data_IF_915069317777
#
_entry.id   IF_915069317777
#
_cell.length_a   1.000
_cell.length_b   1.000
_cell.length_c   1.000
_cell.angle_alpha   90.00
_cell.angle_beta   90.00
_cell.angle_gamma   90.00
#
_symmetry.space_group_name_H-M   'P 1'
#
loop_
_entity.id
_entity.type
_entity.pdbx_description
1 polymer ?
#
# COMPACT_ATOMS: atom_id res chain seq x y z
N UNK A 1 -3.32 -39.32 13.46
CA UNK A 1 -5.01 -39.27 13.28
C UNK A 1 -5.38 -37.97 13.80
N UNK A 2 -5.94 -37.35 12.85
CA UNK A 2 -5.96 -35.60 13.04
C UNK A 2 -6.90 -35.10 11.33
N UNK A 3 -7.32 -35.92 11.52
CA UNK A 3 -8.21 -35.46 10.19
C UNK A 3 -9.05 -34.15 10.42
N UNK A 4 -8.68 -33.14 9.59
CA UNK A 4 -8.97 -31.78 9.77
C UNK A 4 -10.53 -32.16 9.14
N UNK A 5 -11.22 -32.39 9.43
CA UNK A 5 -12.68 -32.21 8.97
C UNK A 5 -13.29 -30.40 10.14
N UNK A 6 -12.61 -29.76 9.06
CA UNK A 6 -13.55 -28.82 9.23
C UNK A 6 -14.06 -27.90 7.68
N UNK A 7 -15.07 -27.98 7.56
CA UNK A 7 -15.34 -27.75 5.69
C UNK A 7 -16.05 -26.81 6.27
N UNK A 8 -15.49 -25.56 5.39
CA UNK A 8 -16.11 -24.53 4.63
C UNK A 8 -15.12 -23.45 3.40
N UNK A 9 -15.45 -24.07 2.20
CA UNK A 9 -14.75 -23.37 1.27
C UNK A 9 -15.48 -22.02 1.30
N UNK A 10 -16.56 -21.17 1.99
CA UNK A 10 -16.35 -20.44 1.87
C UNK A 10 -15.90 -19.46 2.67
N UNK A 11 -15.26 -20.36 3.82
CA UNK A 11 -14.47 -19.42 4.93
C UNK A 11 -13.14 -18.90 4.01
N UNK A 12 -12.59 -19.98 3.31
CA UNK A 12 -11.44 -20.05 2.58
C UNK A 12 -11.40 -18.61 1.78
N UNK A 13 -12.62 -19.05 1.08
CA UNK A 13 -13.13 -17.61 0.08
C UNK A 13 -13.18 -16.30 0.83
N UNK A 14 -13.71 -16.49 1.86
CA UNK A 14 -13.82 -15.09 2.48
C UNK A 14 -12.13 -14.41 3.43
N UNK A 15 -11.75 -15.95 3.12
CA UNK A 15 -10.46 -15.34 3.89
C UNK A 15 -9.47 -14.66 2.22
N UNK A 16 -9.58 -15.65 1.61
CA UNK A 16 -9.16 -15.20 -0.05
C UNK A 16 -9.37 -13.61 -0.32
N UNK A 17 -10.82 -13.48 -0.47
CA UNK A 17 -11.36 -12.30 -0.99
C UNK A 17 -10.62 -11.39 -0.12
N UNK A 18 -10.74 -11.50 1.62
CA UNK A 18 -10.22 -10.68 2.22
C UNK A 18 -8.52 -10.01 2.25
N UNK A 19 -7.87 -11.13 1.77
CA UNK A 19 -6.40 -11.12 1.24
C UNK A 19 -6.46 -10.45 -0.26
N UNK A 20 -7.35 -10.93 -1.09
CA UNK A 20 -7.49 -9.89 -1.93
C UNK A 20 -7.60 -8.15 -2.27
N UNK A 21 -8.56 -8.16 -0.84
CA UNK A 21 -9.36 -7.02 -0.98
C UNK A 21 -7.76 -5.75 -0.47
N UNK A 22 -7.42 -7.00 1.08
CA UNK A 22 -6.17 -5.95 1.24
C UNK A 22 -4.92 -5.64 0.42
N UNK A 23 -5.03 -6.81 -0.25
CA UNK A 23 -3.72 -6.58 -1.00
C UNK A 23 -3.78 -5.29 -2.33
N UNK A 24 -5.27 -5.18 -2.87
CA UNK A 24 -5.91 -4.37 -3.69
C UNK A 24 -5.28 -3.10 -3.22
N UNK A 25 -5.96 -2.77 -1.92
CA UNK A 25 -6.14 -1.86 -1.52
C UNK A 25 -4.33 -0.91 -1.04
N UNK A 26 -3.56 -1.90 -0.85
CA UNK A 26 -2.27 -1.82 -0.46
C UNK A 26 -1.41 -1.18 -1.75
N UNK A 27 -1.53 -2.09 -3.06
CA UNK A 27 -1.23 -1.72 -4.69
C UNK A 27 -1.90 -0.12 -4.92
N UNK A 28 -3.34 -0.03 -4.61
CA UNK A 28 -4.04 0.85 -4.52
C UNK A 28 -3.05 2.56 -4.12
N UNK A 29 -2.53 2.26 -2.56
CA UNK A 29 -2.42 3.26 -1.73
C UNK A 29 -0.81 3.43 -2.68
N UNK A 30 -0.16 2.09 -2.98
CA UNK A 30 1.18 2.12 -3.07
C UNK A 30 1.14 3.25 -4.48
N UNK A 31 0.63 3.23 -5.44
CA UNK A 31 0.48 3.88 -6.90
C UNK A 31 0.28 4.81 -6.83
N UNK A 32 -0.88 5.52 -5.92
CA UNK A 32 -1.41 6.98 -5.61
C UNK A 32 -0.21 7.72 -4.59
N UNK A 33 0.26 7.25 -4.42
CA UNK A 33 1.54 7.69 -3.37
C UNK A 33 2.36 7.95 -4.15
N UNK A 34 3.05 7.21 -4.93
CA UNK A 34 4.42 6.76 -6.23
C UNK A 34 4.10 7.84 -7.04
N UNK A 35 2.83 8.06 -7.48
CA UNK A 35 2.65 9.35 -8.83
C UNK A 35 2.72 10.70 -7.86
N UNK A 36 2.28 10.62 -6.40
CA UNK A 36 2.30 12.16 -5.93
C UNK A 36 3.73 12.24 -5.64
N UNK A 37 4.45 11.24 -5.01
CA UNK A 37 6.03 11.38 -4.92
C UNK A 37 6.76 11.84 -6.05
N UNK A 38 6.73 10.89 -7.14
CA UNK A 38 7.58 11.56 -8.63
C UNK A 38 6.89 12.61 -9.17
N UNK A 39 5.96 12.90 -8.89
CA UNK A 39 5.47 14.59 -9.48
C UNK A 39 5.83 15.63 -8.49
N UNK A 40 6.23 15.45 -7.01
CA UNK A 40 6.55 16.08 -6.22
C UNK A 40 7.60 16.35 -6.46
N UNK A 41 9.04 15.29 -6.87
CA UNK A 41 10.35 15.29 -7.47
C UNK A 41 10.44 15.80 -8.76
N UNK A 42 9.23 16.57 -9.25
CA UNK A 42 9.88 16.60 -11.02
C UNK A 42 9.55 17.95 -10.76
N UNK A 43 7.98 18.62 -10.05
CA UNK A 43 8.59 20.30 -9.53
C UNK A 43 9.45 20.44 -8.79
N UNK A 44 10.20 19.90 -8.13
CA UNK A 44 11.40 20.08 -7.49
C UNK A 44 12.63 20.00 -8.39
N UNK A 45 12.73 19.17 -9.64
CA UNK A 45 13.79 19.66 -10.26
C UNK A 45 15.11 18.56 -9.97
N UNK A 46 14.02 17.34 -8.81
CA UNK A 46 14.93 16.30 -8.63
C UNK A 46 15.10 14.78 -8.55
N UNK A 47 14.06 14.95 -10.17
CA UNK A 47 13.27 13.50 -10.77
C UNK A 47 14.71 13.16 -11.50
N UNK A 48 15.28 11.70 -11.69
CA UNK A 48 16.65 11.44 -12.26
C UNK A 48 16.25 11.44 -13.26
N UNK A 49 15.43 9.93 -13.55
CA UNK A 49 14.88 9.73 -15.40
C UNK A 49 13.85 9.23 -15.33
N UNK A 50 12.97 9.85 -16.15
CA UNK A 50 11.51 9.75 -15.94
C UNK A 50 11.61 7.90 -17.34
N UNK A 51 12.16 7.54 -17.26
CA UNK A 51 12.48 6.39 -18.26
C UNK A 51 12.30 5.36 -17.15
N UNK A 52 12.81 5.45 -16.06
CA UNK A 52 12.68 4.60 -15.11
C UNK A 52 11.71 4.17 -14.47
N UNK A 53 10.52 5.11 -14.43
CA UNK A 53 9.17 4.88 -13.51
C UNK A 53 8.64 3.81 -14.37
N UNK A 54 8.64 3.33 -15.53
CA UNK A 54 8.12 2.05 -15.74
C UNK A 54 8.65 0.88 -15.03
N UNK A 55 9.78 0.99 -14.41
CA UNK A 55 10.16 -0.42 -13.22
C UNK A 55 9.84 -0.24 -12.26
N UNK A 56 9.40 1.51 -11.39
CA UNK A 56 8.73 1.22 -10.11
C UNK A 56 7.82 -0.20 -10.14
N UNK A 57 8.04 -1.03 -9.22
CA UNK A 57 6.88 -1.88 -8.70
C UNK A 57 5.87 -1.33 -7.73
N UNK A 58 4.50 -1.46 -7.74
CA UNK A 58 3.74 -0.98 -6.79
C UNK A 58 3.90 -1.99 -5.34
N UNK A 59 4.99 -3.07 -5.52
CA UNK A 59 4.66 -3.79 -4.61
C UNK A 59 6.12 -4.14 -4.18
N UNK A 60 6.46 -3.03 -3.42
CA UNK A 60 7.79 -3.05 -2.35
C UNK A 60 7.49 -3.56 -1.27
N UNK A 61 7.13 -4.92 -1.23
CA UNK A 61 7.13 -5.87 -0.02
C UNK A 61 7.72 -5.62 1.35
N UNK A 62 9.21 -4.79 1.41
CA UNK A 62 9.97 -4.49 2.63
C UNK A 62 9.02 -3.79 3.84
N UNK A 63 8.22 -2.66 3.31
CA UNK A 63 7.58 -1.89 3.88
C UNK A 63 6.07 -2.36 4.84
N UNK A 64 6.00 -3.77 4.13
CA UNK A 64 4.37 -4.08 4.43
C UNK A 64 4.41 -4.96 5.82
N UNK A 65 4.55 -5.03 7.21
CA UNK A 65 3.83 -6.23 7.82
C UNK A 65 2.91 -6.19 7.59
N UNK A 66 2.06 -7.56 7.71
CA UNK A 66 1.17 -8.67 7.01
C UNK A 66 0.77 -9.42 8.64
N UNK A 67 1.86 -9.29 9.40
CA UNK A 67 1.31 -10.50 10.96
C UNK A 67 1.24 -9.01 12.06
N UNK A 68 0.62 -9.51 12.69
CA UNK A 68 0.22 -8.83 14.04
C UNK A 68 -1.34 -8.64 14.64
N UNK A 69 -1.91 -8.01 15.67
CA UNK A 69 -3.34 -7.20 15.52
C UNK A 69 -2.87 -5.46 15.22
N UNK A 70 -4.10 -4.93 14.37
CA UNK A 70 -3.73 -3.65 13.93
C UNK A 70 -4.50 -3.15 14.66
N UNK A 71 -3.93 -1.91 16.11
CA UNK A 71 -5.10 -1.11 16.40
C UNK A 71 -5.73 0.23 15.46
N UNK A 72 -6.27 0.45 14.87
CA UNK A 72 -6.60 1.83 13.69
C UNK A 72 -6.99 3.06 15.16
N UNK A 73 -5.85 3.94 15.63
CA UNK A 73 -5.94 5.10 16.24
C UNK A 73 -6.62 5.93 14.87
N UNK A 74 -7.80 6.40 15.26
CA UNK A 74 -8.54 7.52 14.95
C UNK A 74 -7.54 9.25 14.75
N UNK A 75 -6.72 8.91 14.68
CA UNK A 75 -6.08 10.36 14.91
C UNK A 75 -5.92 11.06 13.75
N UNK A 76 -6.03 10.86 12.64
CA UNK A 76 -5.85 11.14 11.47
C UNK A 76 -7.30 11.24 10.80
N UNK A 77 -8.35 12.53 10.56
CA UNK A 77 -9.71 12.42 9.99
C UNK A 77 -8.73 13.33 8.86
N UNK A 78 -8.24 12.58 7.82
CA UNK A 78 -8.44 12.54 6.68
C UNK A 78 -9.75 13.12 6.13
N UNK A 79 -10.04 14.56 5.46
CA UNK A 79 -11.24 14.63 4.89
C UNK A 79 -11.24 13.94 3.29
N UNK A 80 -12.52 13.68 3.19
CA UNK A 80 -12.56 12.60 1.91
C UNK A 80 -11.63 13.45 0.37
N UNK A 81 -10.95 13.04 0.40
CA UNK A 81 -10.34 13.20 -1.10
C UNK A 81 -9.07 13.66 -1.09
N UNK A 82 -8.48 13.76 0.53
CA UNK A 82 -7.29 14.58 1.28
C UNK A 82 -6.45 13.57 1.52
N UNK A 83 -5.08 13.61 0.90
CA UNK A 83 -3.79 12.40 0.97
C UNK A 83 -3.29 13.12 2.50
N UNK A 84 -2.59 11.85 2.85
CA UNK A 84 -1.29 12.31 4.09
C UNK A 84 0.03 13.27 3.22
N UNK A 85 0.44 14.24 3.91
CA UNK A 85 1.51 15.11 3.61
C UNK A 85 2.45 13.95 2.95
N UNK A 86 3.64 14.65 2.07
CA UNK A 86 4.51 13.81 1.81
C UNK A 86 5.57 14.28 2.46
N UNK A 87 6.87 13.02 2.76
CA UNK A 87 7.82 13.10 3.75
C UNK A 87 8.17 14.57 2.96
N UNK A 88 9.25 15.55 4.10
CA UNK A 88 9.86 16.69 2.79
C UNK A 88 11.17 15.97 1.99
N UNK A 89 10.95 16.39 1.31
CA UNK A 89 12.60 16.19 0.74
C UNK A 89 13.98 16.65 1.34
N UNK A 90 14.59 15.66 1.21
CA UNK A 90 15.66 15.78 2.08
C UNK A 90 16.85 16.66 1.14
N UNK A 91 17.62 18.08 1.46
CA UNK A 91 18.88 18.24 0.73
C UNK A 91 19.96 17.19 0.96
N UNK A 92 20.53 16.95 -0.31
CA UNK A 92 21.50 16.39 0.10
C UNK A 92 22.39 16.84 1.16
#
# INVERSE_FOLDING_TARGET
LGEIRDRSFEQQRYRASGLNLVTAAIVLWNTVYMERATNALRENGKLADESLLQYLSPLGWEHVSLTGDYLWRSRTKLGAGKFRPLRPLRNP
#
